data_IF_136256659677
#
_entry.id   IF_136256659677
#
_cell.length_a   1.000
_cell.length_b   1.000
_cell.length_c   1.000
_cell.angle_alpha   90.00
_cell.angle_beta   90.00
_cell.angle_gamma   90.00
#
_symmetry.space_group_name_H-M   'P 1'
#
loop_
_entity.id
_entity.type
_entity.pdbx_description
1 polymer ?
#
# COMPACT_ATOMS: atom_id res chain seq x y z
N UNK A 1 36.48 -2.54 -3.79
CA UNK A 1 35.56 -2.77 -4.35
C UNK A 1 34.31 -2.76 -3.69
N UNK A 2 33.48 -1.79 -3.18
CA UNK A 2 32.91 -2.12 -2.20
C UNK A 2 31.00 -2.16 -2.76
N UNK A 3 30.41 -3.08 -2.39
CA UNK A 3 29.01 -3.49 -2.93
C UNK A 3 27.95 -2.13 -2.15
N UNK A 4 27.55 -1.48 -2.77
CA UNK A 4 26.54 -0.90 -2.13
C UNK A 4 25.51 -1.95 -1.40
N UNK A 5 25.63 -2.40 -0.39
CA UNK A 5 24.11 -2.63 0.62
C UNK A 5 23.13 -1.96 -0.21
N UNK A 6 22.07 -2.41 -0.37
CA UNK A 6 20.88 -1.87 -1.06
C UNK A 6 19.88 -1.99 0.12
N UNK A 7 19.86 -0.95 0.84
CA UNK A 7 18.75 -1.21 1.98
C UNK A 7 17.79 -1.08 1.87
N UNK A 8 17.21 -1.90 2.33
CA UNK A 8 15.73 -2.76 1.58
C UNK A 8 14.84 -1.45 1.52
N UNK A 9 14.00 -1.11 0.39
CA UNK A 9 13.01 0.32 0.19
C UNK A 9 11.86 -0.32 0.73
N UNK A 10 12.39 -0.27 2.16
CA UNK A 10 10.64 -1.08 2.87
C UNK A 10 9.97 0.59 2.92
N UNK A 11 8.98 1.08 2.74
CA UNK A 11 8.08 1.95 2.80
C UNK A 11 7.88 1.50 4.45
N UNK A 12 8.27 2.39 5.10
CA UNK A 12 7.89 2.31 6.83
C UNK A 12 6.36 3.06 6.91
N UNK A 13 5.60 2.08 6.84
CA UNK A 13 3.72 2.00 7.08
C UNK A 13 3.90 1.67 8.30
N UNK A 14 4.10 2.88 9.62
CA UNK A 14 3.48 3.18 10.95
C UNK A 14 2.23 2.98 11.14
N UNK A 15 1.95 1.49 12.22
CA UNK A 15 0.41 2.14 12.40
C UNK A 15 0.55 3.40 13.10
N UNK A 16 -0.58 4.10 13.51
CA UNK A 16 -0.69 5.22 14.13
C UNK A 16 -1.64 4.66 15.10
N UNK A 17 -1.73 5.62 16.34
CA UNK A 17 -2.22 4.90 17.84
C UNK A 17 -3.70 5.30 17.02
N UNK A 18 -4.36 5.56 15.83
CA UNK A 18 -6.04 5.92 15.73
C UNK A 18 -5.74 4.95 14.74
N UNK A 19 -5.12 3.51 14.24
CA UNK A 19 -5.48 2.64 13.51
C UNK A 19 -4.94 3.48 12.04
N UNK A 20 -4.72 4.51 11.63
CA UNK A 20 -3.78 5.32 10.31
C UNK A 20 -2.60 4.16 9.99
N UNK A 21 -2.65 3.81 8.83
CA UNK A 21 -1.11 3.04 8.02
C UNK A 21 -0.90 4.73 7.13
N UNK A 22 0.66 5.23 7.85
CA UNK A 22 1.55 6.39 7.24
C UNK A 22 2.59 5.80 6.60
N UNK A 23 2.52 6.41 5.13
CA UNK A 23 3.85 6.57 4.36
C UNK A 23 4.28 7.79 4.50
N UNK A 24 5.55 7.72 4.73
CA UNK A 24 6.68 8.22 4.62
C UNK A 24 8.29 7.80 4.03
N UNK A 25 8.52 8.33 2.78
CA UNK A 25 9.61 7.68 2.10
C UNK A 25 10.47 7.92 2.83
N UNK A 26 12.21 7.16 2.75
CA UNK A 26 13.10 7.06 3.26
C UNK A 26 13.68 7.85 2.32
N UNK A 27 14.25 8.82 2.78
CA UNK A 27 15.06 9.75 1.80
C UNK A 27 16.71 9.77 1.88
N UNK A 28 17.32 8.18 2.16
CA UNK A 28 18.48 7.91 1.78
C UNK A 28 19.21 8.08 0.42
N UNK A 29 18.92 8.09 -0.18
CA UNK A 29 18.70 8.43 -1.62
C UNK A 29 18.36 9.58 -1.92
N UNK A 30 19.00 10.20 -3.04
CA UNK A 30 19.21 11.35 -3.13
C UNK A 30 18.12 10.87 -5.00
N UNK A 31 16.62 12.02 -4.60
CA UNK A 31 16.28 12.24 -5.61
C UNK A 31 16.37 12.08 -7.27
N UNK A 32 16.49 10.97 -8.13
CA UNK A 32 17.45 10.40 -8.75
C UNK A 32 17.55 11.65 -10.00
N UNK A 33 16.58 13.10 -9.65
CA UNK A 33 17.18 13.85 -10.74
C UNK A 33 16.63 15.20 -10.05
N UNK A 34 16.45 15.91 -9.17
CA UNK A 34 16.43 16.87 -8.01
C UNK A 34 16.50 16.61 -6.52
N UNK A 35 18.12 17.66 -6.32
CA UNK A 35 17.87 16.93 -5.10
C UNK A 35 17.35 18.25 -3.90
N UNK A 36 16.53 19.39 -4.74
CA UNK A 36 15.39 19.77 -3.77
C UNK A 36 14.33 19.43 -4.18
N UNK A 37 13.99 18.44 -4.59
CA UNK A 37 11.81 18.14 -4.79
C UNK A 37 11.84 17.25 -3.60
N UNK A 38 11.03 18.34 -2.95
CA UNK A 38 10.25 17.15 -1.89
C UNK A 38 9.44 16.14 -2.41
N UNK A 39 9.64 14.90 -1.39
CA UNK A 39 9.19 14.02 -1.78
C UNK A 39 7.52 13.56 -2.17
N UNK A 40 7.29 12.78 -3.50
CA UNK A 40 5.97 12.82 -3.83
C UNK A 40 4.75 12.93 -2.51
N UNK A 41 5.01 12.30 -1.96
CA UNK A 41 4.22 12.04 -0.51
C UNK A 41 5.02 11.72 1.13
N UNK A 42 4.64 12.98 1.67
CA UNK A 42 5.35 12.82 3.12
C UNK A 42 3.72 12.95 3.97
N UNK A 43 4.18 12.21 5.20
CA UNK A 43 3.48 11.86 6.03
C UNK A 43 1.38 12.12 5.39
N UNK A 44 1.68 11.06 4.45
CA UNK A 44 0.92 10.85 3.94
C UNK A 44 -0.24 8.80 4.44
N UNK A 45 -1.67 9.18 4.45
CA UNK A 45 -2.02 8.10 5.25
C UNK A 45 -2.61 7.70 3.90
N UNK A 46 -2.37 5.67 4.26
CA UNK A 46 -3.16 4.54 2.99
C UNK A 46 -4.64 4.48 3.06
N UNK A 47 -5.09 4.93 1.87
CA UNK A 47 -6.55 4.62 2.03
C UNK A 47 -6.96 3.76 1.10
N UNK A 48 -8.24 3.22 1.15
CA UNK A 48 -9.05 2.42 0.61
C UNK A 48 -10.53 3.25 0.08
N UNK A 49 -10.96 2.55 -1.12
CA UNK A 49 -12.80 2.87 -1.15
C UNK A 49 -13.21 2.75 -0.17
N UNK A 50 -14.53 4.34 -0.16
CA UNK A 50 -15.35 4.23 0.89
C UNK A 50 -16.36 3.43 0.05
N UNK A 51 -17.42 2.94 0.74
CA UNK A 51 -18.60 2.30 0.10
C UNK A 51 -18.83 2.07 -1.07
N UNK A 52 -19.16 3.41 -1.20
CA UNK A 52 -20.07 4.06 -1.92
C UNK A 52 -19.17 4.79 -3.77
N UNK A 53 -18.34 4.49 -3.41
CA UNK A 53 -16.85 5.17 -4.42
C UNK A 53 -17.30 4.41 -6.00
N UNK A 54 -17.55 4.19 -6.52
CA UNK A 54 -17.63 4.07 -7.84
C UNK A 54 -15.98 3.21 -8.37
N UNK A 55 -14.74 4.08 -7.87
CA UNK A 55 -13.42 3.47 -8.01
C UNK A 55 -13.20 2.36 -7.07
N UNK A 56 -12.29 1.44 -6.97
CA UNK A 56 -11.83 0.80 -6.20
C UNK A 56 -10.15 0.84 -6.13
N UNK A 57 -9.48 2.01 -6.56
CA UNK A 57 -8.25 2.32 -6.43
C UNK A 57 -8.06 2.39 -4.66
N UNK A 58 -6.87 2.12 -4.77
CA UNK A 58 -5.76 2.29 -3.34
C UNK A 58 -5.08 3.44 -3.51
N UNK A 59 -4.16 4.13 -2.39
CA UNK A 59 -3.29 4.90 -2.52
C UNK A 59 -2.86 5.58 -1.32
N UNK A 60 -2.27 6.84 -1.47
CA UNK A 60 -1.56 7.70 -0.23
C UNK A 60 -2.29 8.65 -0.68
N UNK A 61 -3.04 9.91 0.53
CA UNK A 61 -3.27 11.00 0.45
C UNK A 61 -2.57 11.55 1.43
N UNK A 62 -2.64 13.31 1.92
CA UNK A 62 -2.11 13.95 2.63
C UNK A 62 -3.58 14.52 3.40
N UNK A 63 -4.19 13.93 4.29
CA UNK A 63 -5.24 14.47 5.40
C UNK A 63 -6.29 14.46 4.35
N UNK A 64 -7.28 13.11 4.52
CA UNK A 64 -8.67 13.60 3.96
C UNK A 64 -9.51 13.17 4.87
N UNK A 65 -10.14 14.37 4.99
CA UNK A 65 -11.54 14.12 5.77
C UNK A 65 -12.75 14.20 4.94
N UNK A 66 -12.28 13.46 3.69
CA UNK A 66 -13.06 12.91 2.82
C UNK A 66 -14.02 11.40 3.33
N UNK A 67 -15.77 11.92 2.93
CA UNK A 67 -15.99 10.74 3.25
C UNK A 67 -15.87 9.45 2.41
N UNK A 68 -15.04 9.82 0.85
CA UNK A 68 -15.21 8.98 -0.06
C UNK A 68 -13.90 7.80 -0.12
N UNK A 69 -13.39 7.83 1.40
CA UNK A 69 -11.91 7.28 1.47
C UNK A 69 -11.78 6.87 2.88
N UNK A 70 -11.70 5.68 3.06
CA UNK A 70 -11.56 4.99 4.67
C UNK A 70 -9.99 5.31 4.52
N UNK A 71 -9.41 5.63 5.75
CA UNK A 71 -7.96 5.96 6.12
C UNK A 71 -7.23 5.28 7.38
N UNK A 72 -8.63 5.12 8.38
CA UNK A 72 -8.08 4.57 9.19
C UNK A 72 -8.94 2.85 9.88
N UNK A 73 -8.87 2.45 11.10
CA UNK A 73 -9.24 1.30 11.87
C UNK A 73 -8.41 -0.03 10.81
N UNK A 74 -7.15 0.57 10.15
CA UNK A 74 -5.92 -1.00 9.88
C UNK A 74 -5.56 -1.45 11.16
N UNK A 75 -5.65 -2.60 11.13
CA UNK A 75 -4.78 -3.58 12.09
C UNK A 75 -4.30 -4.62 11.45
N UNK A 76 -2.73 -4.99 11.96
CA UNK A 76 -2.23 -6.36 12.00
C UNK A 76 -2.51 -7.77 12.63
N UNK A 77 -2.79 -8.64 11.88
CA UNK A 77 -3.00 -9.83 12.93
C UNK A 77 -2.07 -11.12 12.50
N UNK A 78 -0.86 -10.70 13.12
CA UNK A 78 0.28 -11.42 12.74
C UNK A 78 0.83 -10.64 12.19
N UNK A 79 1.43 -10.84 10.68
CA UNK A 79 1.75 -9.63 9.30
C UNK A 79 1.00 -9.42 8.37
N UNK A 80 -0.19 -9.73 8.78
CA UNK A 80 -1.32 -9.82 7.65
C UNK A 80 -1.77 -8.41 7.75
N UNK A 81 -2.19 -7.41 6.89
CA UNK A 81 -3.17 -6.18 7.11
C UNK A 81 -4.44 -6.60 6.84
N UNK A 82 -5.38 -5.75 8.04
CA UNK A 82 -6.75 -5.99 7.78
C UNK A 82 -7.34 -4.57 8.12
N UNK A 83 -8.95 -4.59 7.76
CA UNK A 83 -9.03 -3.49 8.45
C UNK A 83 -10.73 -3.98 9.02
N UNK A 84 -10.57 -3.22 10.22
CA UNK A 84 -11.77 -3.29 11.23
C UNK A 84 -12.79 -3.07 10.37
N UNK A 85 -13.84 -3.48 10.47
CA UNK A 85 -15.33 -2.40 9.74
C UNK A 85 -15.85 -2.52 11.23
N UNK A 86 -17.05 -1.70 10.60
CA UNK A 86 -17.92 -1.07 11.82
C UNK A 86 -18.84 -1.90 12.78
N UNK A 87 -18.85 -3.36 12.11
CA UNK A 87 -19.55 -4.26 13.19
C UNK A 87 -18.22 -5.21 13.82
N UNK A 88 -17.16 -4.44 13.82
CA UNK A 88 -15.99 -5.25 14.34
C UNK A 88 -15.24 -6.54 14.10
N UNK A 89 -15.63 -6.81 12.15
CA UNK A 89 -15.13 -7.86 11.64
C UNK A 89 -13.66 -7.32 11.19
N UNK A 90 -12.95 -8.30 10.96
CA UNK A 90 -11.47 -7.89 10.17
C UNK A 90 -11.85 -8.47 9.09
N UNK A 91 -11.51 -7.96 7.95
CA UNK A 91 -12.07 -7.87 6.63
C UNK A 91 -10.29 -7.66 5.42
N UNK A 92 -10.23 -8.07 4.31
CA UNK A 92 -9.24 -7.89 3.83
C UNK A 92 -9.82 -8.28 2.42
N UNK A 93 -10.13 -6.91 1.26
CA UNK A 93 -10.56 -7.24 0.13
C UNK A 93 -9.96 -6.60 -1.57
N UNK A 94 -8.63 -6.89 -0.92
CA UNK A 94 -7.10 -6.27 -1.55
C UNK A 94 -6.99 -7.57 -2.88
N UNK A 95 -6.93 -6.72 -4.06
CA UNK A 95 -6.91 -7.50 -5.49
C UNK A 95 -5.79 -6.98 -5.97
N UNK A 96 -5.22 -7.56 -7.08
CA UNK A 96 -4.08 -7.17 -7.90
C UNK A 96 -4.60 -7.48 -9.62
N UNK A 97 -4.86 -5.73 -10.05
CA UNK A 97 -5.67 -5.93 -11.20
C UNK A 97 -4.35 -5.82 -12.60
N UNK A 98 -3.98 -6.19 -13.36
CA UNK A 98 -3.44 -5.89 -14.43
C UNK A 98 -3.58 -4.40 -15.07
N UNK A 99 -2.09 -3.91 -15.02
CA UNK A 99 -2.18 -2.56 -15.18
C UNK A 99 -1.87 -2.62 -17.02
N UNK A 100 -2.03 -1.49 -17.62
CA UNK A 100 -1.34 -1.58 -18.92
C UNK A 100 -0.12 -1.50 -19.06
N UNK A 101 0.56 -2.01 -18.12
CA UNK A 101 2.14 -1.59 -18.02
C UNK A 101 2.63 -3.34 -17.60
N UNK A 102 3.58 -3.55 -18.20
CA UNK A 102 4.08 -4.75 -18.00
C UNK A 102 4.64 -5.09 -17.35
N UNK A 103 4.34 -6.70 -16.05
CA UNK A 103 4.78 -6.93 -15.08
C UNK A 103 4.34 -5.49 -13.67
N UNK A 104 3.65 -4.50 -14.29
CA UNK A 104 2.95 -4.18 -13.39
C UNK A 104 1.57 -4.35 -13.34
N UNK A 105 1.37 -3.95 -11.77
CA UNK A 105 -0.25 -4.64 -11.12
C UNK A 105 -0.64 -3.14 -10.09
N UNK A 106 -2.07 -2.97 -10.98
CA UNK A 106 -3.09 -2.08 -9.85
C UNK A 106 -3.45 -2.64 -8.48
N UNK A 107 -3.27 -2.42 -7.52
CA UNK A 107 -3.85 -2.34 -6.21
C UNK A 107 -5.40 -2.14 -5.87
N UNK A 108 -6.08 -2.71 -6.15
CA UNK A 108 -7.80 -2.53 -5.77
C UNK A 108 -8.29 -2.76 -4.33
N UNK A 109 -9.24 -1.86 -3.86
CA UNK A 109 -9.81 -2.27 -3.11
C UNK A 109 -11.38 -3.26 -3.16
N UNK A 110 -11.73 -4.06 -2.95
CA UNK A 110 -13.32 -4.60 -3.35
C UNK A 110 -13.54 -4.87 -4.58
N UNK A 111 -12.53 -5.50 -5.86
CA UNK A 111 -12.68 -5.25 -7.09
C UNK A 111 -13.95 -6.07 -7.41
N UNK A 112 -15.04 -5.78 -8.13
CA UNK A 112 -16.37 -6.62 -9.00
C UNK A 112 -16.10 -6.81 -10.08
N UNK A 113 -14.69 -6.20 -10.88
CA UNK A 113 -14.85 -6.85 -12.33
C UNK A 113 -13.24 -7.87 -11.99
N UNK A 114 -13.75 -8.57 -11.95
CA UNK A 114 -12.54 -10.36 -12.42
C UNK A 114 -12.62 -10.55 -13.53
N UNK A 115 -12.93 -10.12 -14.58
CA UNK A 115 -12.93 -10.48 -15.82
C UNK A 115 -11.52 -10.67 -16.53
N UNK A 116 -10.70 -9.52 -15.94
CA UNK A 116 -9.49 -9.11 -16.80
C UNK A 116 -8.23 -10.27 -15.93
N UNK A 117 -8.37 -11.37 -15.26
CA UNK A 117 -6.91 -11.54 -14.29
C UNK A 117 -6.84 -11.44 -13.08
N UNK A 118 -7.69 -10.69 -12.67
CA UNK A 118 -7.52 -9.92 -10.85
C UNK A 118 -7.19 -11.28 -10.08
N UNK A 119 -6.51 -11.09 -9.33
CA UNK A 119 -6.10 -11.88 -8.61
C UNK A 119 -6.12 -11.41 -6.82
N UNK A 120 -7.01 -12.34 -5.98
CA UNK A 120 -7.04 -12.05 -4.82
C UNK A 120 -5.91 -12.06 -4.12
N UNK A 121 -5.25 -10.64 -3.25
CA UNK A 121 -3.66 -10.36 -2.55
C UNK A 121 -3.90 -10.22 -0.99
N UNK A 122 -2.88 -10.07 -0.47
CA UNK A 122 -2.70 -9.72 0.70
C UNK A 122 -1.48 -9.26 1.25
N UNK A 123 -1.84 -7.79 1.72
CA UNK A 123 -0.79 -7.06 2.27
C UNK A 123 -0.45 -7.36 3.24
N UNK A 124 0.78 -7.47 3.37
CA UNK A 124 1.82 -7.53 4.53
C UNK A 124 3.14 -7.04 4.84
N UNK A 125 3.52 -7.22 6.31
CA UNK A 125 4.48 -6.15 7.04
C UNK A 125 5.84 -6.95 6.39
N UNK A 126 5.75 -8.10 6.45
CA UNK A 126 7.17 -8.79 6.11
C UNK A 126 7.69 -8.69 4.68
N UNK A 127 8.83 -8.52 4.20
CA UNK A 127 9.57 -8.22 3.27
C UNK A 127 9.24 -9.30 2.04
N UNK A 128 9.48 -9.14 0.28
CA UNK A 128 9.40 -9.79 0.04
C UNK A 128 10.11 -11.20 0.40
N UNK A 129 10.28 -12.80 0.03
CA UNK A 129 11.51 -13.59 0.00
C UNK A 129 12.43 -13.29 -1.64
N UNK A 130 13.64 -13.37 -0.62
CA UNK A 130 14.56 -13.32 -1.99
C UNK A 130 14.43 -14.61 -2.90
N UNK A 131 14.50 -14.17 -4.27
CA UNK A 131 14.12 -15.60 -4.96
C UNK A 131 15.35 -15.81 -5.63
N UNK A 132 15.83 -16.76 -4.90
CA UNK A 132 17.24 -17.55 -5.47
C UNK A 132 16.66 -18.16 -6.45
N UNK A 133 17.53 -18.18 -7.40
CA UNK A 133 17.07 -18.71 -9.30
C UNK A 133 17.64 -20.19 -8.85
N UNK A 134 17.48 -20.99 -8.88
CA UNK A 134 18.20 -22.50 -8.74
C UNK A 134 19.05 -22.31 -10.13
N UNK A 135 20.37 -22.23 -10.17
CA UNK A 135 20.98 -22.96 -11.10
C UNK A 135 20.88 -23.92 -11.70
#
# INVERSE_FOLDING_TARGET
MLRPTMTNPFFPVTSGGDGSFSASPNTTAPVFNNATASPPFNNTSFFIPGAGNPSHEVGFAANTTSTDVITTGWKFYGHIALLESADGSLISLFWAVPSGTDRVWNLTWNETDTSDGAIPVTLKDTPPPNLVTKA
#
